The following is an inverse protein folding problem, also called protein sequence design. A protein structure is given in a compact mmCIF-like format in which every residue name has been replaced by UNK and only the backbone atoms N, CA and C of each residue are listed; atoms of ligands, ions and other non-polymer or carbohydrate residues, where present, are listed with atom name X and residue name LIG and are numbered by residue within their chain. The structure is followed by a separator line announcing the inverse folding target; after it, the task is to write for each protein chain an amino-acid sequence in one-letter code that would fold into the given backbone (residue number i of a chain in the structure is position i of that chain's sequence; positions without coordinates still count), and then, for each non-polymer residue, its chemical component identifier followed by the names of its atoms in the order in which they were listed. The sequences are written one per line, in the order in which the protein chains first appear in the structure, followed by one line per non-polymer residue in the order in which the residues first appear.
data_IF_224548557788
#
_entry.id   IF_224548557788
#
_cell.length_a   1.000
_cell.length_b   1.000
_cell.length_c   1.000
_cell.angle_alpha   90.00
_cell.angle_beta   90.00
_cell.angle_gamma   90.00
#
_symmetry.space_group_name_H-M   'P 1'
#
loop_
_entity.id
_entity.type
_entity.pdbx_description
1 polymer ?
#
# COMPACT_ATOMS: atom_id res chain seq x y z
N UNK A 1 11.11 -5.24 33.05
CA UNK A 1 9.68 -4.81 31.79
C UNK A 1 10.36 -5.15 30.68
N UNK A 2 10.08 -5.80 29.60
CA UNK A 2 10.72 -6.18 28.16
C UNK A 2 10.65 -4.71 27.80
N UNK A 3 11.44 -4.57 26.98
CA UNK A 3 11.55 -3.55 26.08
C UNK A 3 10.66 -3.93 24.63
N UNK A 4 9.42 -2.73 24.91
CA UNK A 4 9.06 -3.09 23.57
C UNK A 4 9.34 -2.91 22.37
N UNK A 5 10.95 -3.43 22.51
CA UNK A 5 11.90 -3.79 20.50
C UNK A 5 11.20 -4.30 19.99
N UNK A 6 10.96 -4.15 18.76
CA UNK A 6 10.46 -5.22 17.47
C UNK A 6 11.22 -6.74 17.69
N UNK A 7 10.29 -7.60 17.45
CA UNK A 7 10.77 -8.86 17.46
C UNK A 7 12.12 -9.57 16.57
N UNK A 8 12.06 -8.14 15.33
CA UNK A 8 12.70 -8.43 14.06
C UNK A 8 13.87 -7.81 14.15
N UNK A 9 14.03 -7.33 15.45
CA UNK A 9 15.67 -6.66 16.10
C UNK A 9 15.47 -5.27 15.41
N UNK A 10 14.38 -4.86 15.51
CA UNK A 10 14.22 -2.98 14.99
C UNK A 10 14.05 -1.82 16.08
N UNK A 11 14.94 -1.07 16.39
CA UNK A 11 15.05 -0.17 17.63
C UNK A 11 14.03 0.45 17.33
N UNK A 12 12.34 0.19 17.76
CA UNK A 12 11.38 0.63 17.46
C UNK A 12 10.31 -0.11 18.52
N UNK A 13 8.77 0.80 18.74
CA UNK A 13 7.96 -0.42 19.45
C UNK A 13 7.23 -1.63 18.58
N UNK A 14 6.79 -2.49 18.61
CA UNK A 14 6.16 -3.15 17.96
C UNK A 14 4.66 -2.97 18.05
N UNK A 15 4.39 -1.86 17.21
CA UNK A 15 2.92 -1.93 17.04
C UNK A 15 2.50 -2.13 14.87
N UNK A 16 1.32 -2.04 15.12
CA UNK A 16 0.86 -2.45 13.78
C UNK A 16 1.39 -1.82 12.92
N UNK A 17 1.51 -0.20 13.04
CA UNK A 17 2.13 0.73 12.21
C UNK A 17 3.57 0.30 11.58
N UNK A 18 4.71 0.46 12.75
CA UNK A 18 5.70 -0.39 12.29
C UNK A 18 5.97 -1.61 11.94
N UNK A 19 4.99 -2.71 12.09
CA UNK A 19 5.22 -3.76 11.55
C UNK A 19 5.04 -3.66 10.02
N UNK A 20 3.90 -3.03 9.73
CA UNK A 20 3.34 -3.11 8.15
C UNK A 20 4.26 -2.23 7.21
N UNK A 21 4.37 -0.48 8.08
CA UNK A 21 5.20 0.47 7.41
C UNK A 21 6.83 0.84 7.47
N UNK A 22 7.15 0.06 8.50
CA UNK A 22 8.28 0.78 8.80
C UNK A 22 9.38 -0.67 8.63
N UNK A 23 8.78 -1.76 9.37
CA UNK A 23 9.69 -2.81 9.86
C UNK A 23 10.73 -2.79 8.74
N UNK A 24 11.89 -3.29 8.94
CA UNK A 24 13.02 -3.36 7.69
C UNK A 24 13.37 -4.72 7.61
N UNK A 25 12.31 -5.61 7.93
CA UNK A 25 12.56 -6.89 7.92
C UNK A 25 11.22 -7.36 6.18
N UNK A 26 10.52 -6.49 6.73
CA UNK A 26 9.55 -6.17 5.50
C UNK A 26 10.04 -5.31 4.71
N UNK A 27 10.86 -4.11 4.27
CA UNK A 27 11.23 -2.95 3.14
C UNK A 27 11.26 -3.62 2.14
N UNK A 28 11.43 -4.96 1.50
CA UNK A 28 11.67 -5.31 0.18
C UNK A 28 10.65 -5.86 -0.36
N UNK A 29 9.63 -6.10 0.72
CA UNK A 29 7.76 -6.79 0.29
C UNK A 29 7.00 -5.63 -0.24
N UNK A 30 7.15 -4.48 0.74
CA UNK A 30 6.77 -3.53 0.14
C UNK A 30 7.28 -2.63 -0.49
N UNK A 31 8.65 -2.63 -1.17
CA UNK A 31 9.28 -2.27 -2.65
C UNK A 31 8.38 -2.60 -3.58
N UNK A 32 8.47 -4.04 -3.38
CA UNK A 32 7.79 -5.35 -4.61
C UNK A 32 6.49 -4.54 -4.69
N UNK A 33 6.04 -4.98 -3.68
CA UNK A 33 4.32 -4.79 -3.48
C UNK A 33 4.22 -2.89 -4.47
N UNK A 34 4.78 -2.15 -4.26
CA UNK A 34 4.70 -0.79 -4.90
C UNK A 34 5.17 -0.33 -5.93
N UNK A 35 6.34 -1.51 -6.31
CA UNK A 35 6.59 -1.42 -8.18
C UNK A 35 5.63 -2.32 -8.80
N UNK A 36 5.03 -2.94 -8.20
CA UNK A 36 3.90 -3.71 -8.54
C UNK A 36 2.40 -2.80 -9.10
N UNK A 37 2.18 -2.21 -8.34
CA UNK A 37 1.13 -1.47 -8.19
C UNK A 37 1.13 -0.38 -9.07
N UNK A 38 2.33 -0.06 -9.02
CA UNK A 38 2.79 1.45 -9.96
C UNK A 38 2.56 0.79 -11.71
N UNK A 39 3.30 -0.24 -11.95
CA UNK A 39 3.21 -1.10 -13.26
C UNK A 39 1.88 -1.28 -13.35
N UNK A 40 1.03 -1.38 -12.78
CA UNK A 40 -0.21 -2.10 -13.12
C UNK A 40 -0.99 -0.77 -13.50
N UNK A 41 -0.90 0.18 -12.45
CA UNK A 41 -1.68 1.24 -12.63
C UNK A 41 -0.95 2.28 -13.54
N UNK A 42 0.17 2.41 -14.39
CA UNK A 42 0.44 2.72 -15.56
C UNK A 42 -0.31 2.11 -16.57
N UNK A 43 0.06 0.55 -16.87
CA UNK A 43 -0.11 0.14 -18.12
C UNK A 43 -1.97 0.37 -18.04
N UNK A 44 -3.46 0.37 -16.96
CA UNK A 44 -4.08 0.63 -17.02
C UNK A 44 -4.72 1.61 -17.15
N UNK A 45 -3.78 3.02 -16.86
CA UNK A 45 -3.85 4.22 -17.60
C UNK A 45 -3.68 4.49 -19.02
N UNK A 46 -2.28 3.84 -19.48
CA UNK A 46 -2.34 3.46 -20.79
C UNK A 46 -3.34 3.08 -22.31
N UNK A 47 -3.95 1.97 -21.48
CA UNK A 47 -4.73 1.64 -21.89
C UNK A 47 -5.83 2.37 -22.08
N UNK A 48 -6.26 3.14 -21.08
CA UNK A 48 -6.94 4.03 -21.35
C UNK A 48 -7.18 5.23 -22.26
N UNK A 49 -5.72 5.52 -22.93
CA UNK A 49 -5.28 6.65 -23.55
C UNK A 49 -4.74 7.67 -22.91
N UNK A 50 -4.84 7.62 -21.34
CA UNK A 50 -4.88 8.85 -20.26
C UNK A 50 -3.40 9.21 -20.64
N UNK A 51 -3.04 10.80 -21.01
CA UNK A 51 -1.56 11.27 -21.16
C UNK A 51 -0.65 10.75 -20.32
N UNK A 52 0.73 10.76 -20.74
CA UNK A 52 1.76 10.81 -19.63
C UNK A 52 1.52 11.11 -18.21
N UNK A 53 1.28 12.83 -18.94
CA UNK A 53 1.19 14.44 -17.91
C UNK A 53 0.67 14.11 -16.94
N UNK A 54 -1.16 13.50 -17.16
CA UNK A 54 -1.98 13.24 -16.26
C UNK A 54 -2.25 12.06 -15.91
N UNK A 55 -1.00 11.48 -15.66
CA UNK A 55 -0.54 9.99 -14.93
C UNK A 55 0.14 10.34 -13.33
N UNK A 56 0.80 11.24 -13.48
CA UNK A 56 1.67 11.63 -12.69
C UNK A 56 0.97 11.79 -11.09
N UNK A 57 -0.16 12.37 -10.79
CA UNK A 57 -0.66 12.03 -9.77
C UNK A 57 -0.69 10.86 -8.73
N UNK A 58 -1.59 10.14 -9.92
CA UNK A 58 -2.03 8.62 -9.50
C UNK A 58 -0.67 7.60 -9.45
N UNK A 59 0.06 7.80 -10.31
CA UNK A 59 1.70 7.12 -10.16
C UNK A 59 2.26 7.41 -8.81
N UNK A 60 2.04 8.83 -8.02
CA UNK A 60 3.14 9.30 -7.10
C UNK A 60 2.15 8.74 -5.96
N UNK A 61 0.76 8.63 -6.06
CA UNK A 61 0.05 8.21 -5.06
C UNK A 61 0.68 6.61 -4.95
N UNK A 62 0.05 6.16 -5.79
CA UNK A 62 0.35 4.28 -6.43
C UNK A 62 1.35 4.01 -5.08
N UNK A 63 2.29 4.38 -5.81
CA UNK A 63 4.18 4.41 -4.94
C UNK A 63 3.97 4.57 -3.85
N UNK A 64 3.34 5.70 -3.06
CA UNK A 64 3.23 6.01 -1.86
C UNK A 64 2.09 4.82 -1.11
N UNK A 65 1.27 4.12 -1.71
CA UNK A 65 0.35 2.92 -0.86
C UNK A 65 1.27 2.37 0.34
N UNK A 66 2.39 2.00 0.60
CA UNK A 66 2.74 1.62 1.66
C UNK A 66 3.56 1.92 2.25
N UNK A 67 3.62 2.84 2.39
CA UNK A 67 4.90 4.01 3.01
C UNK A 67 3.87 5.35 3.37
N UNK A 68 4.55 5.19 4.48
CA UNK A 68 3.57 7.13 5.19
C UNK A 68 4.07 8.13 4.35
N UNK A 69 3.01 9.20 3.73
CA UNK A 69 2.53 10.03 2.95
C UNK A 69 2.30 11.53 3.36
N UNK A 70 2.89 12.03 3.52
CA UNK A 70 1.91 13.45 4.36
C UNK A 70 0.97 14.01 3.57
N UNK A 71 1.46 14.12 1.97
CA UNK A 71 0.59 14.47 1.19
C UNK A 71 -0.90 13.57 0.76
N UNK A 72 -0.56 12.11 0.37
CA UNK A 72 -1.30 11.31 0.56
C UNK A 72 -1.96 10.66 0.98
N UNK A 73 -1.91 10.71 3.04
CA UNK A 73 -2.68 9.94 3.89
C UNK A 73 -3.57 10.79 4.48
N UNK A 74 -4.85 11.04 4.37
CA UNK A 74 -5.64 11.72 5.20
C UNK A 74 -5.03 11.68 6.54
N UNK A 75 -4.39 11.01 7.57
CA UNK A 75 -3.83 11.25 8.87
C UNK A 75 -2.21 11.43 8.38
N UNK A 76 -1.32 11.22 7.47
CA UNK A 76 -0.16 11.43 7.32
C UNK A 76 0.45 9.57 7.18
N UNK A 77 -0.24 8.99 8.18
CA UNK A 77 -0.12 7.05 8.42
C UNK A 77 -0.46 6.57 6.93
N UNK A 78 -0.10 5.76 7.23
CA UNK A 78 -0.41 4.88 5.62
C UNK A 78 -1.48 3.59 6.56
N UNK A 79 -2.56 3.65 6.36
CA UNK A 79 -3.46 2.26 7.15
C UNK A 79 -3.69 1.20 6.24
N UNK A 80 -2.97 0.79 4.85
CA UNK A 80 -2.94 0.15 3.74
C UNK A 80 -3.43 -1.65 4.78
N UNK A 81 -2.82 -1.93 5.72
CA UNK A 81 -2.92 -2.95 6.15
C UNK A 81 -4.61 -3.35 6.79
N UNK A 82 -5.26 -1.98 7.29
CA UNK A 82 -6.50 -1.99 7.65
C UNK A 82 -7.58 -2.29 6.32
N UNK A 83 -7.08 -2.76 5.18
CA UNK A 83 -7.61 -2.39 3.63
C UNK A 83 -7.87 -0.96 3.27
N UNK A 84 -7.34 -0.08 4.02
CA UNK A 84 -7.82 1.56 3.42
C UNK A 84 -7.00 1.52 2.29
N UNK A 85 -7.95 2.60 1.06
CA UNK A 85 -6.84 3.56 0.04
C UNK A 85 -6.55 4.76 0.70
N UNK A 86 -6.04 5.36 0.30
CA UNK A 86 -5.51 6.86 0.01
C UNK A 86 -6.79 7.59 -0.57
N UNK A 87 -7.34 8.88 -0.43
CA UNK A 87 -8.42 9.47 -2.10
C UNK A 87 -7.45 9.80 -2.58
N UNK A 88 -7.92 9.64 -3.76
CA UNK A 88 -7.19 9.80 -5.42
C UNK A 88 -8.13 10.45 -6.33
N UNK A 89 -9.22 10.75 -6.01
CA UNK A 89 -10.04 11.63 -7.17
C UNK A 89 -10.07 13.12 -7.64
N UNK A 90 -9.25 13.77 -6.56
CA UNK A 90 -7.99 14.90 -7.15
C UNK A 90 -7.25 14.60 -7.90
N UNK A 91 -6.57 13.56 -8.23
CA UNK A 91 -5.40 12.76 -9.31
C UNK A 91 -5.93 12.67 -10.48
N UNK A 92 -7.26 11.92 -10.47
CA UNK A 92 -7.96 11.80 -12.01
C UNK A 92 -7.72 13.13 -12.42
N UNK A 93 -7.50 12.69 -14.40
CA UNK A 93 -7.56 13.40 -15.08
C UNK A 93 -9.09 14.01 -15.28
N UNK A 94 -8.41 15.29 -15.83
CA UNK A 94 -10.39 15.86 -16.18
C UNK A 94 -10.73 15.58 -17.42
N UNK A 95 -11.81 15.03 -17.45
CA UNK A 95 -12.38 14.42 -18.37
C UNK A 95 -13.99 15.45 -18.39
N UNK A 96 -14.18 15.52 -19.92
CA UNK A 96 -15.27 15.88 -19.94
C UNK A 96 -16.65 15.71 -19.43
N UNK A 97 -17.45 16.59 -19.46
CA UNK A 97 -18.54 16.32 -18.26
C UNK A 97 -19.42 14.89 -19.06
N UNK A 98 -19.48 14.55 -20.39
CA UNK A 98 -19.78 12.96 -20.69
C UNK A 98 -19.71 12.31 -20.34
N UNK A 99 -18.56 12.21 -19.45
CA UNK A 99 -17.32 10.92 -19.43
C UNK A 99 -17.24 11.02 -18.36
N UNK A 100 -18.32 11.19 -16.77
CA UNK A 100 -18.01 11.48 -15.68
C UNK A 100 -18.40 9.70 -15.24
N UNK A 101 -18.93 8.69 -16.25
CA UNK A 101 -19.37 7.21 -15.84
C UNK A 101 -18.37 6.66 -16.04
N UNK A 102 -16.92 7.02 -16.99
CA UNK A 102 -15.69 6.50 -17.25
C UNK A 102 -14.35 6.67 -16.12
N UNK A 103 -15.11 7.75 -15.78
CA UNK A 103 -13.75 8.77 -14.63
C UNK A 103 -14.19 7.76 -13.18
N UNK A 104 -15.37 7.32 -13.18
CA UNK A 104 -15.96 6.71 -11.77
C UNK A 104 -15.76 5.09 -12.04
N UNK A 105 -15.70 4.83 -13.24
CA UNK A 105 -15.41 3.52 -13.70
C UNK A 105 -14.00 3.15 -13.55
N UNK A 106 -12.92 4.19 -13.35
CA UNK A 106 -11.57 3.96 -13.73
C UNK A 106 -11.47 4.39 -12.28
N UNK A 107 -11.66 4.74 -11.69
CA UNK A 107 -11.61 5.28 -10.01
C UNK A 107 -12.12 4.17 -9.45
N UNK A 108 -13.18 3.57 -9.35
CA UNK A 108 -13.30 2.11 -8.90
C UNK A 108 -12.79 1.18 -9.36
N UNK A 109 -11.87 0.85 -10.43
CA UNK A 109 -11.13 -0.16 -10.67
C UNK A 109 -9.50 -0.05 -10.23
N UNK A 110 -9.05 1.58 -9.51
CA UNK A 110 -8.06 1.68 -9.51
C UNK A 110 -7.88 1.50 -7.79
N UNK A 111 -9.38 1.92 -7.37
CA UNK A 111 -9.41 1.53 -5.63
C UNK A 111 -9.91 0.02 -5.58
N UNK A 112 -9.89 -0.35 -6.51
CA UNK A 112 -10.28 -2.27 -6.11
C UNK A 112 -8.47 -3.29 -6.69
N UNK A 113 -8.30 -2.43 -7.67
CA UNK A 113 -6.92 -3.04 -7.72
C UNK A 113 -5.43 -2.34 -6.54
N UNK A 114 -5.95 -1.58 -5.84
CA UNK A 114 -5.43 -0.97 -4.49
C UNK A 114 -5.53 -1.34 -3.13
N UNK A 115 -6.80 -1.98 -3.31
CA UNK A 115 -7.18 -2.10 -2.06
C UNK A 115 -6.51 -4.11 -2.01
N UNK A 116 -6.99 -4.34 -3.54
CA UNK A 116 -6.10 -5.86 -3.46
C UNK A 116 -4.70 -6.15 -3.36
N UNK A 117 -4.11 -4.81 -3.63
CA UNK A 117 -2.38 -5.45 -3.42
C UNK A 117 -2.13 -5.08 -1.79
N UNK A 118 -3.08 -4.17 -1.08
CA UNK A 118 -2.78 -3.58 0.25
C UNK A 118 -2.89 -5.08 1.18
N UNK A 119 -4.36 -5.79 0.97
CA UNK A 119 -5.09 -6.97 1.47
C UNK A 119 -3.62 -8.08 1.51
N UNK A 120 -3.66 -8.64 0.13
CA UNK A 120 -2.20 -9.25 -0.26
C UNK A 120 -0.95 -8.91 0.79
N UNK A 121 -0.59 -7.83 0.59
CA UNK A 121 1.18 -7.79 1.14
C UNK A 121 0.54 -7.82 2.78
N UNK A 122 -0.49 -7.65 3.38
CA UNK A 122 -0.63 -7.57 5.08
C UNK A 122 -0.78 -8.76 5.03
N UNK A 123 -1.97 -9.53 4.61
CA UNK A 123 -2.01 -11.10 4.91
C UNK A 123 -0.48 -11.85 4.53
N UNK A 124 0.56 -11.29 3.81
CA UNK A 124 1.74 -12.13 3.33
C UNK A 124 2.65 -11.81 4.55
N UNK A 125 2.65 -9.94 5.13
CA UNK A 125 3.47 -10.02 6.67
C UNK A 125 2.57 -10.41 7.80
N UNK A 126 2.05 -10.38 7.89
CA UNK A 126 0.87 -11.05 8.89
C UNK A 126 1.15 -12.64 9.10
N UNK A 127 0.75 -13.63 7.93
CA UNK A 127 1.57 -14.96 7.75
C UNK A 127 2.59 -15.38 8.13
N UNK A 128 3.48 -14.61 7.79
CA UNK A 128 4.94 -14.68 8.27
C UNK A 128 5.56 -14.25 9.65
N UNK A 129 4.66 -13.73 10.55
CA UNK A 129 4.56 -13.40 11.99
C UNK A 129 4.41 -14.60 12.57
N UNK A 130 3.25 -14.99 12.32
CA UNK A 130 2.31 -16.22 13.01
C UNK A 130 3.43 -17.49 12.79
N UNK A 131 4.17 -17.48 11.51
CA UNK A 131 5.12 -18.77 11.27
C UNK A 131 6.05 -19.05 12.65
N UNK A 132 6.60 -16.88 12.33
CA UNK A 132 8.03 -17.36 13.31
C UNK A 132 7.65 -17.07 14.49
N UNK A 133 6.61 -16.57 14.76
CA UNK A 133 5.47 -17.25 16.18
C UNK A 133 5.74 -18.43 16.66
N UNK A 134 4.97 -19.30 15.66
CA UNK A 134 5.40 -20.96 15.72
C UNK A 134 6.68 -21.27 15.79
N UNK A 135 7.23 -21.26 15.27
CA UNK A 135 8.53 -21.95 15.31
C UNK A 135 9.68 -21.62 16.89
N UNK A 136 9.13 -19.96 17.36
CA UNK A 136 10.10 -20.04 18.39
C UNK A 136 9.00 -20.90 19.69
N UNK A 137 8.07 -21.18 19.43
CA UNK A 137 7.26 -21.37 20.59
C UNK A 137 7.64 -23.15 20.47
N UNK A 138 7.63 -23.75 19.28
CA UNK A 138 8.38 -25.04 19.50
C UNK A 138 9.87 -25.37 19.79
N UNK A 139 10.82 -24.05 19.79
CA UNK A 139 12.11 -24.20 19.95
C UNK A 139 12.16 -24.36 21.66
N UNK A 140 11.02 -24.03 22.56
CA UNK A 140 11.08 -24.17 24.25
C UNK A 140 9.92 -25.15 24.51
N UNK A 141 9.50 -26.10 23.96
CA UNK A 141 9.39 -27.26 24.33
C UNK A 141 10.06 -29.00 24.18
#
# INVERSE_FOLDING_TARGET
MADPQCRNGCDAVEDQHHIFVMCTRYAEWRSSAAQEILTRTNNKLGEKGIKEADRVGLLTIAKSLFTDNIDIWPLHYSTYFLGHVPKFDHALPGMPDADRLTRTRLAHHLACDWHTACIRLAGRIWGDMQREMAKKTNNHG
#
